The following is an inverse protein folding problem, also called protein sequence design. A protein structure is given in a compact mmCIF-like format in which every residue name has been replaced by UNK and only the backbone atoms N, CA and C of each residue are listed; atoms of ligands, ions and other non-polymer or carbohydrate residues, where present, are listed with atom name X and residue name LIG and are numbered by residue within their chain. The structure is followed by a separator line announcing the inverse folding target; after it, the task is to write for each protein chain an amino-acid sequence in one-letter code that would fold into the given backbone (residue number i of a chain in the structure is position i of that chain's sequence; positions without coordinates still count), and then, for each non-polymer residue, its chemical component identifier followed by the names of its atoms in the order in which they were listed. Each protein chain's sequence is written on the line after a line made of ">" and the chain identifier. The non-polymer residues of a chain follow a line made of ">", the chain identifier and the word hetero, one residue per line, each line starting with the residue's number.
data_IF_181746940196
#
_entry.id   IF_181746940196
#
_cell.length_a   1.000
_cell.length_b   1.000
_cell.length_c   1.000
_cell.angle_alpha   90.00
_cell.angle_beta   90.00
_cell.angle_gamma   90.00
#
_symmetry.space_group_name_H-M   'P 1'
#
loop_
_entity.id
_entity.type
_entity.pdbx_description
1 polymer ?
#
# COMPACT_ATOMS: atom_id res chain seq x y z
N UNK A 1 17.94 7.27 -33.38
CA UNK A 1 16.60 5.83 -33.33
C UNK A 1 15.78 5.82 -32.09
N UNK A 2 14.93 5.93 -31.93
CA UNK A 2 13.89 5.78 -31.15
C UNK A 2 13.10 4.44 -31.09
N UNK A 3 13.56 3.97 -29.61
CA UNK A 3 13.02 3.01 -29.50
C UNK A 3 11.69 3.31 -28.28
N UNK A 4 10.32 2.24 -29.10
CA UNK A 4 9.44 2.41 -28.60
C UNK A 4 9.22 1.41 -27.09
N UNK A 5 8.11 2.57 -26.24
CA UNK A 5 8.03 2.17 -24.79
C UNK A 5 6.66 1.46 -24.75
N UNK A 6 6.78 0.39 -24.52
CA UNK A 6 5.71 -0.74 -24.68
C UNK A 6 6.36 -2.27 -23.95
N UNK A 7 6.55 -2.19 -23.03
CA UNK A 7 6.67 -3.63 -22.34
C UNK A 7 6.87 -3.41 -20.89
N UNK A 8 5.84 -3.43 -19.92
CA UNK A 8 5.70 -3.77 -18.48
C UNK A 8 5.13 -5.59 -18.32
N UNK A 9 6.49 -5.93 -18.32
CA UNK A 9 7.00 -7.14 -17.59
C UNK A 9 6.45 -7.59 -16.40
N UNK A 10 5.73 -8.54 -15.79
CA UNK A 10 5.00 -8.42 -14.25
C UNK A 10 6.19 -8.08 -13.75
N UNK A 11 6.17 -6.82 -12.17
CA UNK A 11 6.76 -7.15 -11.32
C UNK A 11 6.93 -8.21 -10.49
N UNK A 12 7.76 -9.20 -10.61
CA UNK A 12 8.04 -9.94 -9.23
C UNK A 12 9.15 -9.57 -8.51
N UNK A 13 8.55 -9.26 -7.21
CA UNK A 13 10.42 -9.20 -6.12
C UNK A 13 11.28 -10.10 -6.72
N UNK A 14 12.22 -9.45 -7.05
CA UNK A 14 13.56 -10.10 -7.19
C UNK A 14 13.75 -10.92 -5.47
N UNK A 15 14.57 -12.15 -5.60
CA UNK A 15 14.33 -12.51 -4.10
C UNK A 15 15.69 -12.39 -3.32
N UNK A 16 16.56 -11.02 -3.90
CA UNK A 16 17.41 -10.75 -2.81
C UNK A 16 17.47 -9.27 -3.04
N UNK A 17 17.25 -8.33 -2.02
CA UNK A 17 17.91 -6.97 -1.95
C UNK A 17 19.25 -6.83 -1.25
N UNK A 18 20.14 -6.84 -2.14
CA UNK A 18 21.63 -6.97 -1.69
C UNK A 18 21.83 -5.41 -0.73
N UNK A 19 21.07 -5.29 0.13
CA UNK A 19 21.29 -4.18 0.82
C UNK A 19 22.08 -4.27 2.21
N UNK A 20 23.48 -4.44 1.65
CA UNK A 20 24.87 -4.65 3.06
C UNK A 20 24.58 -4.02 4.17
N UNK A 21 23.48 -3.81 5.27
CA UNK A 21 23.55 -3.34 6.62
C UNK A 21 22.32 -4.42 7.44
N UNK A 22 21.79 -4.86 6.59
CA UNK A 22 20.22 -5.90 6.96
C UNK A 22 21.08 -7.07 7.31
N UNK A 23 21.39 -7.85 8.50
CA UNK A 23 21.77 -9.30 9.01
C UNK A 23 20.91 -10.37 8.52
N UNK A 24 19.96 -9.81 7.60
CA UNK A 24 19.31 -10.64 7.09
C UNK A 24 18.27 -10.28 5.65
N UNK A 25 18.33 -11.23 4.90
CA UNK A 25 17.30 -10.42 3.73
C UNK A 25 16.30 -10.57 4.25
N UNK A 26 15.13 -9.34 4.10
CA UNK A 26 13.93 -9.06 4.02
C UNK A 26 13.35 -9.69 3.02
N UNK A 27 13.54 -11.21 3.20
CA UNK A 27 12.50 -12.19 1.92
C UNK A 27 10.97 -11.80 1.96
N UNK A 28 10.47 -11.07 1.43
CA UNK A 28 9.03 -11.38 1.20
C UNK A 28 8.46 -9.35 1.87
N UNK A 29 9.01 -8.62 2.26
CA UNK A 29 8.71 -7.58 2.34
C UNK A 29 8.91 -6.41 1.34
N UNK A 30 7.92 -5.83 1.27
CA UNK A 30 7.80 -5.11 -0.06
C UNK A 30 6.63 -3.50 0.29
N UNK A 31 7.01 -2.31 -0.87
CA UNK A 31 6.09 -1.36 -0.56
C UNK A 31 6.04 -0.80 -1.74
N UNK A 32 4.25 -0.86 -1.77
CA UNK A 32 3.63 -0.34 -2.89
C UNK A 32 3.12 1.39 -2.46
N UNK A 33 3.17 2.14 -3.81
CA UNK A 33 3.04 3.50 -3.28
C UNK A 33 2.07 3.99 -4.45
N UNK A 34 0.78 4.46 -4.65
CA UNK A 34 -0.09 5.01 -5.47
C UNK A 34 0.21 6.10 -5.70
N UNK A 35 0.15 7.03 -7.16
CA UNK A 35 -0.02 7.88 -7.33
C UNK A 35 -0.86 9.36 -6.07
N UNK A 36 -0.66 10.18 -6.36
CA UNK A 36 -1.52 10.95 -5.67
C UNK A 36 -2.79 10.86 -6.06
N UNK A 37 -4.01 10.79 -5.33
CA UNK A 37 -5.49 10.54 -5.49
C UNK A 37 -6.19 11.71 -4.72
N UNK A 38 -7.27 11.69 -5.12
CA UNK A 38 -8.20 12.56 -4.40
C UNK A 38 -9.12 11.30 -3.37
N UNK A 39 -9.10 11.84 -2.55
CA UNK A 39 -10.23 10.64 -1.36
C UNK A 39 -11.40 11.54 -1.10
N UNK A 40 -11.60 12.69 -1.25
CA UNK A 40 -12.99 13.35 -0.71
C UNK A 40 -14.17 12.76 -1.07
N UNK A 41 -14.50 12.21 -2.35
CA UNK A 41 -15.61 11.11 -2.09
C UNK A 41 -15.70 9.80 -2.27
N UNK A 42 -14.36 9.25 -1.67
CA UNK A 42 -14.05 7.93 -1.39
C UNK A 42 -14.90 7.42 0.21
N UNK A 43 -15.41 6.85 0.05
CA UNK A 43 -16.22 6.06 1.47
C UNK A 43 -15.28 4.84 1.86
N UNK A 44 -14.91 3.96 0.79
CA UNK A 44 -14.08 2.32 1.30
C UNK A 44 -13.03 2.51 1.04
N UNK A 45 -11.57 2.14 0.87
CA UNK A 45 -10.78 1.21 0.43
C UNK A 45 -10.70 0.09 0.49
N UNK A 46 -10.71 -0.93 -0.08
CA UNK A 46 -10.58 -2.11 -0.41
C UNK A 46 -9.13 -2.92 -1.10
N UNK A 47 -8.55 -3.83 -0.55
CA UNK A 47 -7.49 -4.52 -1.19
C UNK A 47 -7.49 -6.06 -1.30
N UNK A 48 -7.86 -5.93 -2.61
CA UNK A 48 -7.74 -7.51 -3.22
C UNK A 48 -6.37 -8.28 -2.79
N UNK A 49 -6.39 -9.19 -1.94
CA UNK A 49 -4.39 -9.70 -1.25
C UNK A 49 -4.74 -10.93 -0.68
N UNK A 50 -3.96 -11.75 -1.01
CA UNK A 50 -3.37 -12.82 0.14
C UNK A 50 -2.38 -12.20 0.69
N UNK A 51 -2.81 -12.49 2.39
CA UNK A 51 -1.97 -11.54 3.04
C UNK A 51 -1.86 -13.22 4.44
N UNK A 52 -2.32 -14.39 3.98
CA UNK A 52 -2.04 -15.27 4.91
C UNK A 52 -1.21 -15.98 5.46
N UNK A 53 0.43 -15.61 5.20
CA UNK A 53 1.52 -16.08 5.26
C UNK A 53 2.03 -14.54 6.29
N UNK A 54 1.30 -13.59 6.03
CA UNK A 54 1.55 -12.21 6.92
C UNK A 54 1.05 -11.21 6.91
N UNK A 55 1.16 -9.90 6.44
CA UNK A 55 -0.12 -9.03 7.08
C UNK A 55 0.12 -7.71 6.02
N UNK A 56 -0.82 -7.08 5.52
CA UNK A 56 -0.18 -5.81 4.89
C UNK A 56 -1.07 -4.86 5.91
N UNK A 57 -0.17 -3.71 5.61
CA UNK A 57 -0.46 -2.53 6.36
C UNK A 57 -0.82 -1.15 5.46
N UNK A 58 -1.40 -0.44 5.41
CA UNK A 58 -2.32 0.85 4.76
C UNK A 58 -1.62 2.14 5.10
N UNK A 59 -0.85 3.05 4.66
CA UNK A 59 -0.88 4.19 5.17
C UNK A 59 -1.18 5.43 4.39
N UNK A 60 -1.27 6.59 4.60
CA UNK A 60 -1.67 8.00 3.49
C UNK A 60 -0.56 8.98 4.03
N UNK A 61 0.32 9.22 2.63
CA UNK A 61 0.94 10.55 2.56
C UNK A 61 0.72 11.46 1.81
N UNK A 62 0.44 12.62 2.65
CA UNK A 62 0.62 14.14 1.67
C UNK A 62 0.99 13.52 0.12
N UNK A 63 0.38 14.82 -0.78
CA UNK A 63 0.84 14.30 -2.31
C UNK A 63 2.39 14.79 -2.42
N UNK A 64 3.36 15.56 -1.42
CA UNK A 64 4.88 15.78 -1.17
C UNK A 64 5.39 14.37 -0.51
N UNK A 65 4.73 13.28 0.13
CA UNK A 65 5.24 12.11 0.59
C UNK A 65 5.25 12.27 2.25
N UNK A 66 5.01 13.29 2.81
CA UNK A 66 4.77 12.99 3.98
C UNK A 66 3.59 12.22 5.00
N UNK A 67 4.43 11.83 5.95
CA UNK A 67 3.32 10.98 7.07
C UNK A 67 2.16 11.93 7.06
N UNK A 68 0.95 11.35 7.39
CA UNK A 68 -0.13 11.79 8.22
C UNK A 68 -0.74 11.27 9.78
N UNK A 69 -0.50 12.37 10.38
CA UNK A 69 -0.73 11.83 11.90
C UNK A 69 -2.28 11.13 11.57
N UNK A 70 -2.06 9.95 12.52
CA UNK A 70 -3.74 8.75 12.85
C UNK A 70 -3.65 8.27 11.29
N UNK A 71 -3.27 8.39 10.20
CA UNK A 71 -3.12 7.10 9.04
C UNK A 71 -1.61 6.65 8.31
N UNK A 72 -0.87 6.92 9.63
CA UNK A 72 0.46 6.33 9.70
C UNK A 72 0.11 4.71 9.54
N UNK A 73 1.61 3.47 9.28
CA UNK A 73 1.68 2.49 9.34
C UNK A 73 1.48 2.14 10.72
N UNK A 74 1.81 2.68 11.68
CA UNK A 74 1.89 2.39 12.97
C UNK A 74 0.13 2.57 13.31
N UNK A 75 -0.77 3.57 13.05
CA UNK A 75 -2.09 3.34 13.03
C UNK A 75 -3.07 2.55 11.93
N UNK A 76 -2.70 1.46 11.34
CA UNK A 76 -3.13 0.89 10.07
C UNK A 76 -3.54 -0.16 10.99
N UNK A 77 -4.96 -1.00 10.81
CA UNK A 77 -5.27 -1.88 10.87
C UNK A 77 -4.44 -3.22 10.27
N UNK A 78 -3.83 -4.25 10.63
CA UNK A 78 -3.32 -4.90 9.47
C UNK A 78 -4.21 -5.87 8.77
N UNK A 79 -4.23 -6.43 7.74
CA UNK A 79 -4.61 -7.07 6.84
C UNK A 79 -4.20 -8.08 6.94
N UNK A 80 -4.87 -9.21 7.28
CA UNK A 80 -4.79 -10.88 7.59
C UNK A 80 -5.19 -11.30 6.72
N UNK A 81 -4.77 -12.85 5.97
CA UNK A 81 -5.52 -13.52 5.59
C UNK A 81 -5.44 -13.73 3.99
N UNK A 82 -6.74 -14.19 3.23
CA UNK A 82 -6.82 -14.57 1.93
C UNK A 82 -8.39 -13.43 1.31
N UNK A 83 -8.40 -12.98 0.92
CA UNK A 83 -9.09 -12.05 0.59
C UNK A 83 -9.67 -10.90 -0.39
N UNK A 84 -10.72 -11.15 -1.42
CA UNK A 84 -10.56 -10.29 -2.29
C UNK A 84 -11.17 -8.84 -2.10
N UNK A 85 -11.41 -8.32 -0.98
CA UNK A 85 -12.05 -7.50 -0.34
C UNK A 85 -11.61 -7.20 0.96
N UNK A 86 -10.45 -7.02 1.12
CA UNK A 86 -9.95 -6.70 2.67
C UNK A 86 -10.21 -4.74 2.89
N UNK A 87 -10.79 -4.54 3.75
CA UNK A 87 -11.54 -3.14 4.10
C UNK A 87 -10.35 -2.26 4.75
N UNK A 88 -9.46 -1.85 4.41
CA UNK A 88 -8.41 -0.53 5.13
C UNK A 88 -9.18 -0.05 5.72
N UNK A 89 -8.25 -0.14 6.96
CA UNK A 89 -8.67 0.97 8.33
C UNK A 89 -7.35 1.58 9.03
N UNK A 90 -8.00 2.35 9.67
CA UNK A 90 -6.68 3.09 10.83
C UNK A 90 -7.75 3.12 12.46
N UNK A 91 -6.83 2.84 13.15
CA UNK A 91 -7.20 2.88 14.40
C UNK A 91 -8.45 3.61 15.06
N UNK A 92 -7.90 4.84 14.75
CA UNK A 92 -8.48 6.44 15.04
C UNK A 92 -8.89 7.20 13.90
N UNK A 93 -9.08 6.89 12.75
CA UNK A 93 -9.28 8.27 11.60
C UNK A 93 -10.11 6.77 10.92
N UNK A 94 -11.10 7.52 10.16
CA UNK A 94 -11.68 7.45 9.17
C UNK A 94 -11.19 8.26 7.86
N UNK A 95 -11.80 8.10 6.47
CA UNK A 95 -11.41 8.82 5.08
C UNK A 95 -11.99 10.05 5.22
N UNK A 96 -13.54 10.11 6.58
CA UNK A 96 -13.98 11.28 6.31
C UNK A 96 -12.91 12.47 7.22
N UNK A 97 -11.93 12.36 8.30
CA UNK A 97 -11.55 12.81 8.94
C UNK A 97 -9.82 13.65 8.03
N UNK A 98 -9.71 13.01 6.95
CA UNK A 98 -9.07 13.62 6.33
C UNK A 98 -9.55 14.80 5.21
N UNK A 99 -8.39 16.23 5.72
CA UNK A 99 -8.80 17.47 4.72
C UNK A 99 -9.22 17.49 3.59
N UNK A 100 -9.46 18.58 3.00
CA UNK A 100 -9.89 18.03 0.81
C UNK A 100 -8.18 18.31 0.22
N UNK A 101 -8.08 17.74 -0.23
CA UNK A 101 -6.57 17.29 -1.11
C UNK A 101 -5.93 16.00 -1.77
N UNK A 102 -5.10 15.95 -2.33
CA UNK A 102 -4.41 14.80 -2.95
C UNK A 102 -3.42 13.84 -2.12
N UNK A 103 -3.67 12.41 -1.99
CA UNK A 103 -3.07 12.02 -1.07
C UNK A 103 -2.43 10.62 -1.73
N UNK A 104 -1.37 10.00 -1.33
CA UNK A 104 -0.49 8.42 -1.93
C UNK A 104 -0.93 8.06 -1.00
N UNK A 105 -1.52 6.54 -1.20
CA UNK A 105 -1.86 5.60 -0.75
C UNK A 105 -0.11 4.73 -0.68
N UNK A 106 0.07 4.22 0.59
CA UNK A 106 1.31 2.97 0.54
C UNK A 106 0.77 2.10 1.45
N UNK A 107 1.27 0.63 0.55
CA UNK A 107 1.00 -0.88 1.22
C UNK A 107 2.16 -1.09 1.36
N UNK A 108 2.29 -1.50 2.80
CA UNK A 108 3.13 -2.28 3.64
C UNK A 108 3.45 -3.82 3.15
N UNK A 109 3.47 -4.85 2.91
CA UNK A 109 3.73 -6.15 2.51
C UNK A 109 4.28 -6.25 3.05
N UNK A 110 4.26 -7.44 3.97
CA UNK A 110 5.05 -8.67 4.93
C UNK A 110 4.47 -9.70 4.54
N UNK A 111 5.32 -11.13 3.60
CA UNK A 111 5.25 -11.92 3.29
C UNK A 111 3.33 -12.21 2.73
N UNK A 112 3.19 -10.84 2.03
CA UNK A 112 1.90 -11.05 1.56
C UNK A 112 1.71 -10.39 -0.28
N UNK A 113 0.52 -10.98 -0.72
CA UNK A 113 0.38 -10.82 -2.06
C UNK A 113 -0.92 -9.58 -2.25
N UNK A 114 -0.56 -8.46 -2.74
CA UNK A 114 -1.62 -7.49 -3.86
C UNK A 114 -2.37 -7.73 -4.88
N UNK A 115 -3.03 -7.72 -5.33
CA UNK A 115 -3.93 -8.25 -6.41
C UNK A 115 -4.04 -6.51 -7.47
N UNK A 116 -5.25 -6.17 -6.20
CA UNK A 116 -5.44 -4.81 -6.73
C UNK A 116 -6.02 -4.22 -5.13
N UNK A 117 -6.14 -2.80 -5.61
CA UNK A 117 -6.74 -1.57 -4.99
C UNK A 117 -7.86 -1.59 -5.06
N UNK A 118 -8.69 -1.04 -4.68
CA UNK A 118 -10.54 -0.64 -5.25
C UNK A 118 -10.61 0.93 -4.60
N UNK A 119 -11.29 1.53 -4.94
CA UNK A 119 -11.44 2.88 -3.95
C UNK A 119 -13.09 2.97 -4.63
N UNK A 120 -13.72 2.63 -3.31
CA UNK A 120 -15.29 2.86 -3.54
C UNK A 120 -15.86 3.91 -3.34
N UNK A 121 -16.92 4.89 -3.98
CA UNK A 121 -17.03 6.29 -3.52
C UNK A 121 -18.96 5.84 -3.29
#
# INVERSE_FOLDING_TARGET
>A
ATLPLDRFAGIRPVESSAQSTLKKPLKNIGQVTLKPLDLKDIQEITVNANATAGQIQVELLTATGFRIPGFSKADSNPLTGDSLTHPVGWKKQTLADLPAGKYMLRLHLDDAEVFAVTLKH
#
